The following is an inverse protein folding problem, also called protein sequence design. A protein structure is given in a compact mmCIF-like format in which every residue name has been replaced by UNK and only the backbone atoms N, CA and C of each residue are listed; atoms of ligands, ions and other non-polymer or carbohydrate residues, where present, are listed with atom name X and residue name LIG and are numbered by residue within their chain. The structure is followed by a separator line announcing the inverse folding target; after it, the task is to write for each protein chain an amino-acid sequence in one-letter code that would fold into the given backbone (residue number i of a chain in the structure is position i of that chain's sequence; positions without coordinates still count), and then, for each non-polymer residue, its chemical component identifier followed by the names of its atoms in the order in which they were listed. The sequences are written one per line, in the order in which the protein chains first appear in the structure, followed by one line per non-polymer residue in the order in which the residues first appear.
data_IF_185367150574
#
_entry.id   IF_185367150574
#
_cell.length_a   1.000
_cell.length_b   1.000
_cell.length_c   1.000
_cell.angle_alpha   90.00
_cell.angle_beta   90.00
_cell.angle_gamma   90.00
#
_symmetry.space_group_name_H-M   'P 1'
#
loop_
_entity.id
_entity.type
_entity.pdbx_description
1 polymer ?
#
# COMPACT_ATOMS: atom_id res chain seq x y z
N UNK A 1 10.04 3.19 24.35
CA UNK A 1 9.64 3.60 23.33
C UNK A 1 9.37 4.82 22.98
N UNK A 2 10.03 5.57 22.36
CA UNK A 2 9.14 7.35 22.46
C UNK A 2 7.58 7.35 22.45
N UNK A 3 7.11 8.56 22.99
CA UNK A 3 5.82 8.56 22.39
C UNK A 3 4.99 9.08 21.44
N UNK A 4 5.91 9.84 20.64
CA UNK A 4 5.51 10.34 19.20
C UNK A 4 5.59 8.42 18.21
N UNK A 5 6.64 7.89 18.41
CA UNK A 5 6.45 6.51 17.38
C UNK A 5 6.00 5.82 17.65
N UNK A 6 5.36 5.40 19.27
CA UNK A 6 4.48 4.80 19.45
C UNK A 6 2.93 5.16 18.62
N UNK A 7 2.69 6.20 18.61
CA UNK A 7 1.01 7.18 17.63
C UNK A 7 1.73 7.03 16.20
N UNK A 8 3.02 6.69 15.72
CA UNK A 8 2.98 7.25 14.61
C UNK A 8 2.24 5.80 14.24
N UNK A 9 3.15 4.77 14.61
CA UNK A 9 2.79 3.35 14.54
C UNK A 9 1.59 2.92 14.56
N UNK A 10 0.69 3.16 15.42
CA UNK A 10 -0.95 3.02 15.35
C UNK A 10 -1.68 3.91 14.67
N UNK A 11 -0.95 5.55 14.02
CA UNK A 11 -1.73 5.63 12.61
C UNK A 11 -1.31 4.76 11.61
N UNK A 12 0.06 4.16 11.39
CA UNK A 12 0.35 3.22 10.38
C UNK A 12 -0.89 2.46 9.89
N UNK A 13 -1.00 1.59 11.41
CA UNK A 13 -2.09 0.30 11.29
C UNK A 13 -3.66 1.37 11.22
N UNK A 14 -3.70 1.99 11.20
CA UNK A 14 -4.86 2.95 11.05
C UNK A 14 -4.83 2.91 9.46
N UNK A 15 -3.91 3.50 8.97
CA UNK A 15 -3.80 3.56 7.23
C UNK A 15 -4.26 2.71 6.48
N UNK A 16 -3.91 1.49 7.29
CA UNK A 16 -3.95 0.03 6.40
C UNK A 16 -5.85 -0.32 6.34
N UNK A 17 -6.18 0.08 7.61
CA UNK A 17 -7.77 -0.34 7.74
C UNK A 17 -8.88 -0.17 6.07
N UNK A 18 -8.91 1.56 6.15
CA UNK A 18 -9.52 2.02 5.09
C UNK A 18 -9.35 1.35 3.71
N UNK A 19 -7.93 0.80 3.49
CA UNK A 19 -7.55 0.05 2.05
C UNK A 19 -7.51 -1.49 1.70
N UNK A 20 -8.23 -1.92 2.87
CA UNK A 20 -8.86 -3.55 3.25
C UNK A 20 -9.70 -2.98 2.97
N UNK A 21 -11.09 -2.26 3.57
CA UNK A 21 -12.12 -2.28 2.81
C UNK A 21 -12.68 -1.92 1.22
N UNK A 22 -11.98 -0.82 0.98
CA UNK A 22 -12.11 -0.33 -0.38
C UNK A 22 -11.64 -1.90 -1.34
N UNK A 23 -10.93 -2.49 -0.53
CA UNK A 23 -10.32 -3.93 -1.30
C UNK A 23 -11.82 -4.65 -1.36
N UNK A 24 -12.12 -5.25 -0.43
CA UNK A 24 -13.04 -6.07 0.10
C UNK A 24 -14.46 -5.63 -0.85
N UNK A 25 -15.25 -4.28 -0.21
CA UNK A 25 -16.52 -3.63 -1.26
C UNK A 25 -16.33 -3.00 -2.42
N UNK A 26 -15.45 -2.34 -2.33
CA UNK A 26 -15.34 -1.29 -3.23
C UNK A 26 -14.97 -1.40 -4.95
N UNK A 27 -13.78 -2.73 -4.73
CA UNK A 27 -12.79 -3.00 -5.71
C UNK A 27 -14.15 -4.45 -6.64
N UNK A 28 -14.82 -4.88 -6.21
CA UNK A 28 -15.27 -5.97 -6.94
C UNK A 28 -17.01 -4.85 -7.16
N UNK A 29 -17.42 -4.36 -6.57
CA UNK A 29 -18.69 -3.16 -7.15
C UNK A 29 -18.32 -2.37 -8.22
N UNK A 30 -17.20 -1.82 -8.63
CA UNK A 30 -16.44 -1.19 -9.52
C UNK A 30 -16.85 -2.09 -10.55
N UNK A 31 -16.03 -3.54 -10.38
CA UNK A 31 -15.57 -4.07 -11.42
C UNK A 31 -17.18 -4.58 -11.33
N UNK A 32 -18.13 -5.32 -11.59
CA UNK A 32 -19.05 -5.62 -11.80
C UNK A 32 -20.29 -4.22 -12.46
N UNK A 33 -20.10 -3.48 -11.91
CA UNK A 33 -20.10 -2.22 -12.43
C UNK A 33 -20.25 -1.89 -13.63
N UNK A 34 -18.42 -1.77 -14.38
CA UNK A 34 -18.04 -2.02 -15.17
C UNK A 34 -18.44 -2.67 -16.42
N UNK A 35 -18.47 -4.11 -16.27
CA UNK A 35 -19.24 -4.98 -16.75
C UNK A 35 -20.77 -4.59 -17.33
N UNK A 36 -21.80 -4.12 -16.47
CA UNK A 36 -22.62 -3.91 -17.05
C UNK A 36 -22.45 -2.57 -17.87
N UNK A 37 -22.14 -1.59 -17.52
CA UNK A 37 -22.51 -0.28 -18.37
C UNK A 37 -21.58 -0.31 -19.56
N UNK A 38 -20.07 -1.47 -19.97
CA UNK A 38 -19.51 -1.22 -21.13
C UNK A 38 -19.41 -3.02 -21.50
N UNK A 39 -20.63 -3.63 -22.16
CA UNK A 39 -20.32 -5.44 -22.09
C UNK A 39 -19.12 -5.46 -22.79
N UNK A 40 -18.63 -5.19 -23.94
CA UNK A 40 -17.68 -5.15 -24.58
C UNK A 40 -16.12 -5.04 -24.16
N UNK A 41 -16.32 -4.95 -23.03
CA UNK A 41 -14.89 -4.43 -22.11
C UNK A 41 -14.93 -5.44 -20.83
N UNK A 42 -15.94 -6.86 -20.98
CA UNK A 42 -16.02 -7.54 -19.70
C UNK A 42 -14.49 -8.37 -19.69
N UNK A 43 -13.89 -8.32 -21.28
CA UNK A 43 -12.39 -9.12 -21.06
C UNK A 43 -11.63 -8.10 -19.82
N UNK A 44 -11.80 -7.22 -19.92
CA UNK A 44 -10.93 -6.01 -18.76
C UNK A 44 -10.97 -5.82 -17.67
N UNK A 45 -12.03 -6.43 -17.40
CA UNK A 45 -12.49 -6.14 -16.00
C UNK A 45 -11.79 -7.27 -14.94
N UNK A 46 -10.87 -8.29 -15.26
CA UNK A 46 -9.96 -8.82 -14.71
C UNK A 46 -8.44 -8.31 -14.46
N UNK A 47 -8.04 -7.77 -15.69
CA UNK A 47 -6.61 -7.02 -15.96
C UNK A 47 -6.81 -5.86 -14.40
N UNK A 48 -7.85 -4.80 -14.74
CA UNK A 48 -8.46 -3.99 -13.44
C UNK A 48 -8.03 -4.40 -12.53
N UNK A 49 -8.83 -5.63 -12.08
CA UNK A 49 -9.00 -5.45 -10.54
C UNK A 49 -7.84 -6.19 -10.43
N UNK A 50 -6.94 -7.19 -10.85
CA UNK A 50 -5.17 -7.60 -10.58
C UNK A 50 -4.71 -6.21 -10.17
N UNK A 51 -4.45 -5.17 -11.20
CA UNK A 51 -3.71 -4.16 -10.75
C UNK A 51 -4.00 -3.27 -9.82
N UNK A 52 -5.16 -3.32 -9.48
CA UNK A 52 -5.83 -2.53 -8.40
C UNK A 52 -5.37 -3.29 -6.85
N UNK A 53 -5.63 -4.72 -6.70
CA UNK A 53 -5.28 -5.71 -5.93
C UNK A 53 -3.84 -5.63 -5.70
N UNK A 54 -3.21 -5.44 -6.94
CA UNK A 54 -1.23 -5.10 -7.00
C UNK A 54 -0.86 -4.29 -5.95
N UNK A 55 -1.84 -3.01 -6.38
CA UNK A 55 -1.44 -1.61 -6.09
C UNK A 55 -1.55 -1.85 -4.66
N UNK A 56 -2.80 -2.72 -3.69
CA UNK A 56 -3.20 -2.81 -2.63
C UNK A 56 -2.02 -3.14 -1.78
N UNK A 57 -1.54 -4.40 -2.56
CA UNK A 57 -0.35 -5.09 -2.00
C UNK A 57 0.92 -4.49 -1.75
N UNK A 58 1.62 -3.55 -3.12
CA UNK A 58 2.29 -3.06 -2.73
C UNK A 58 1.99 -1.65 -1.73
N UNK A 59 1.32 -0.99 -1.66
CA UNK A 59 0.83 0.16 -0.64
C UNK A 59 0.97 -0.80 1.03
N UNK A 60 0.55 -2.14 1.28
CA UNK A 60 0.73 -2.86 2.79
C UNK A 60 1.68 -2.98 2.76
N UNK A 61 3.06 -3.55 1.91
CA UNK A 61 4.65 -3.60 1.69
C UNK A 61 4.95 -2.62 2.55
N UNK A 62 4.32 -1.25 1.64
CA UNK A 62 4.94 0.35 2.14
C UNK A 62 4.83 0.44 3.90
N UNK A 63 3.39 0.46 3.96
CA UNK A 63 3.37 0.42 5.86
C UNK A 63 4.11 -0.43 6.13
N UNK A 64 4.33 -1.40 5.74
CA UNK A 64 5.08 -2.67 6.68
C UNK A 64 6.40 -2.08 6.83
N UNK A 65 7.25 -1.49 5.60
CA UNK A 65 8.32 -0.99 6.03
C UNK A 65 8.23 0.30 6.49
N UNK A 66 7.10 1.02 6.56
CA UNK A 66 7.22 2.14 7.78
C UNK A 66 7.12 2.13 9.13
N UNK A 67 6.53 1.07 9.42
CA UNK A 67 6.43 0.38 10.84
C UNK A 67 7.87 -0.14 11.09
N UNK A 68 8.54 -0.75 10.29
CA UNK A 68 9.81 -1.15 10.68
C UNK A 68 10.56 -0.39 10.48
N UNK A 69 10.69 1.04 9.98
CA UNK A 69 11.45 2.67 10.50
C UNK A 69 11.36 2.74 11.40
N UNK A 70 9.83 3.42 12.03
CA UNK A 70 9.53 3.61 13.23
C UNK A 70 10.48 2.72 14.36
N UNK A 71 10.54 1.40 14.23
CA UNK A 71 10.86 0.48 15.16
C UNK A 71 12.43 0.56 14.99
N UNK A 72 13.40 1.05 14.34
CA UNK A 72 14.86 1.27 14.18
C UNK A 72 14.83 2.72 14.67
N UNK A 73 13.85 3.77 14.83
CA UNK A 73 13.78 5.14 15.24
C UNK A 73 14.03 4.73 16.53
N UNK A 74 13.07 4.06 17.19
CA UNK A 74 12.63 3.76 18.55
C UNK A 74 14.34 3.10 19.47
N UNK A 75 14.84 2.51 18.70
CA UNK A 75 16.18 2.02 18.66
C UNK A 75 17.57 2.86 18.66
N UNK A 76 17.51 4.18 18.14
CA UNK A 76 18.13 5.18 17.90
C UNK A 76 19.27 4.87 17.00
N UNK A 77 18.61 3.76 16.01
CA UNK A 77 19.69 3.20 14.80
C UNK A 77 18.82 3.90 13.37
N UNK A 78 18.44 5.60 13.61
CA UNK A 78 18.04 6.28 12.56
C UNK A 78 18.75 6.59 11.22
N UNK A 79 19.91 6.17 11.59
CA UNK A 79 21.14 6.57 11.00
C UNK A 79 21.90 5.13 10.55
N UNK A 80 21.33 4.09 10.62
CA UNK A 80 22.00 3.10 10.28
C UNK A 80 21.83 2.01 8.83
N UNK A 81 22.66 1.49 8.49
CA UNK A 81 22.50 1.27 7.13
C UNK A 81 21.13 0.18 7.20
N UNK A 82 20.68 -0.35 8.23
CA UNK A 82 19.52 -1.14 8.63
C UNK A 82 17.92 -0.23 8.45
N UNK A 83 18.40 1.01 8.45
CA UNK A 83 17.79 2.35 8.16
C UNK A 83 17.65 2.68 6.82
N UNK A 84 18.89 2.95 6.48
CA UNK A 84 18.62 3.51 5.28
C UNK A 84 18.39 2.49 3.96
N UNK A 85 18.50 0.59 4.03
CA UNK A 85 17.84 -0.36 3.59
C UNK A 85 16.06 0.11 3.46
N UNK A 86 15.49 0.26 4.05
CA UNK A 86 14.29 0.48 5.15
C UNK A 86 14.06 1.77 3.74
N UNK A 87 14.42 2.91 4.05
CA UNK A 87 14.09 3.77 3.22
C UNK A 87 14.11 3.27 1.72
N UNK A 88 14.61 3.02 1.28
CA UNK A 88 15.23 2.59 0.03
C UNK A 88 14.07 1.14 -0.66
N UNK A 89 13.29 0.68 0.26
CA UNK A 89 12.51 0.06 0.07
C UNK A 89 10.91 0.58 0.13
N UNK A 90 10.71 1.88 0.96
CA UNK A 90 9.53 2.34 0.56
C UNK A 90 9.82 3.01 -0.87
N UNK A 91 10.67 3.98 -0.97
CA UNK A 91 11.15 4.54 -2.50
C UNK A 91 11.06 3.41 -3.56
N UNK A 92 11.24 2.28 -3.24
CA UNK A 92 10.92 1.62 -4.44
C UNK A 92 9.01 0.91 -3.90
N UNK A 93 8.77 1.04 -3.51
CA UNK A 93 7.59 0.93 -3.41
C UNK A 93 6.73 1.87 -3.89
N UNK A 94 6.90 2.85 -3.97
CA UNK A 94 6.31 4.41 -4.56
C UNK A 94 6.26 4.73 -6.17
N UNK A 95 8.04 4.06 -6.38
CA UNK A 95 8.16 3.73 -8.10
C UNK A 95 7.19 2.70 -8.13
N UNK A 96 7.03 1.83 -8.02
CA UNK A 96 5.87 0.45 -8.03
C UNK A 96 4.82 1.39 -8.54
N UNK A 97 4.32 1.65 -7.15
CA UNK A 97 2.92 2.43 -7.70
C UNK A 97 2.90 3.58 -8.88
N UNK A 98 3.50 4.33 -8.77
CA UNK A 98 3.67 5.35 -9.74
C UNK A 98 3.95 4.60 -10.94
N UNK A 99 4.52 3.21 -11.31
CA UNK A 99 4.52 2.70 -12.53
C UNK A 99 3.42 1.80 -12.64
N UNK A 100 2.69 1.45 -11.87
CA UNK A 100 1.19 0.77 -12.34
C UNK A 100 0.42 1.74 -12.57
N UNK A 101 0.40 3.32 -12.41
CA UNK A 101 -0.72 3.93 -12.81
C UNK A 101 0.06 4.92 -13.62
N UNK A 102 1.09 4.73 -14.25
CA UNK A 102 1.34 5.72 -15.20
C UNK A 102 1.47 5.16 -16.15
N UNK A 103 2.13 3.34 -16.36
CA UNK A 103 1.74 2.37 -17.47
C UNK A 103 0.04 2.44 -18.04
#
# INVERSE_FOLDING_TARGET
MKRETFFLKAVVVLMGLPVVALCIFIIPEIAAFLVELVPSLTYLQYPFMIGLYASAGIYFVALYQVFKLLGYIDKDLAFSDLTVNVLKNIKRCAAAIGGLFIL
#
